data_IF_214074237443
#
_entry.id   IF_214074237443
#
_cell.length_a   1.000
_cell.length_b   1.000
_cell.length_c   1.000
_cell.angle_alpha   90.00
_cell.angle_beta   90.00
_cell.angle_gamma   90.00
#
_symmetry.space_group_name_H-M   'P 1'
#
loop_
_entity.id
_entity.type
_entity.pdbx_description
1 polymer ?
#
# COMPACT_ATOMS: atom_id res chain seq x y z
N UNK A 1 11.17 -11.55 10.98
CA UNK A 1 10.65 -11.37 12.63
C UNK A 1 9.20 -11.94 12.69
N UNK A 2 9.21 -13.46 13.75
CA UNK A 2 7.22 -13.95 13.93
C UNK A 2 6.92 -13.50 15.10
N UNK A 3 5.62 -12.83 14.72
CA UNK A 3 4.86 -12.50 15.53
C UNK A 3 4.30 -13.47 16.80
N UNK A 4 4.16 -12.78 18.57
CA UNK A 4 4.36 -13.91 19.18
C UNK A 4 3.02 -14.13 19.05
N UNK A 5 2.80 -15.56 20.25
CA UNK A 5 0.97 -15.18 20.84
C UNK A 5 0.87 -14.68 21.23
N UNK A 6 0.64 -13.86 22.68
CA UNK A 6 0.69 -12.96 22.90
C UNK A 6 0.31 -11.22 22.12
N UNK A 7 1.26 -11.07 21.26
CA UNK A 7 0.65 -10.49 20.21
C UNK A 7 -0.36 -10.62 19.47
N UNK A 8 -0.29 -11.38 18.92
CA UNK A 8 -1.52 -12.06 18.06
C UNK A 8 -2.86 -12.22 19.18
N UNK A 9 -2.86 -12.27 20.43
CA UNK A 9 -4.13 -12.51 21.08
C UNK A 9 -4.18 -10.36 21.13
N UNK A 10 -3.13 -9.74 21.37
CA UNK A 10 -3.59 -8.25 21.02
C UNK A 10 -4.11 -7.40 19.85
N UNK A 11 -4.04 -7.63 18.92
CA UNK A 11 -3.59 -7.07 17.58
C UNK A 11 -5.18 -8.04 17.47
N UNK A 12 -5.68 -9.45 17.17
CA UNK A 12 -7.29 -9.96 17.35
C UNK A 12 -7.94 -9.11 18.30
N UNK A 13 -7.66 -9.21 19.52
CA UNK A 13 -8.37 -8.31 20.25
C UNK A 13 -9.01 -6.84 19.90
N UNK A 14 -8.13 -6.20 19.45
CA UNK A 14 -8.05 -4.73 18.53
C UNK A 14 -8.53 -4.72 17.54
N UNK A 15 -8.42 -5.57 17.04
CA UNK A 15 -8.92 -5.45 15.12
C UNK A 15 -10.22 -5.20 14.97
N UNK A 16 -11.16 -4.99 15.67
CA UNK A 16 -12.29 -4.81 15.96
C UNK A 16 -12.68 -2.98 15.95
N UNK A 17 -11.97 -3.06 16.26
CA UNK A 17 -11.71 -0.94 17.58
C UNK A 17 -11.26 -0.55 15.86
N UNK A 18 -9.94 -0.91 15.43
CA UNK A 18 -9.57 -0.62 14.56
C UNK A 18 -10.46 -0.64 12.78
N UNK A 19 -11.74 -1.75 12.66
CA UNK A 19 -12.36 -2.03 11.75
C UNK A 19 -13.61 -0.89 11.68
N UNK A 20 -13.57 -0.67 13.23
CA UNK A 20 -14.99 0.20 13.30
C UNK A 20 -14.40 1.40 13.43
N UNK A 21 -13.43 1.98 13.52
CA UNK A 21 -12.78 3.32 13.03
C UNK A 21 -11.74 3.50 11.86
N UNK A 22 -11.31 2.97 11.49
CA UNK A 22 -10.85 2.69 10.17
C UNK A 22 -10.82 4.09 9.21
N UNK A 23 -11.71 4.48 9.28
CA UNK A 23 -11.93 6.04 7.98
C UNK A 23 -11.23 6.75 8.89
N UNK A 24 -11.42 7.10 10.70
CA UNK A 24 -10.55 8.09 11.05
C UNK A 24 -9.29 8.07 11.53
N UNK A 25 -8.96 6.53 11.52
CA UNK A 25 -7.45 6.44 11.71
C UNK A 25 -6.56 6.91 10.46
N UNK A 26 -6.87 6.47 9.13
CA UNK A 26 -7.29 6.49 7.74
C UNK A 26 -6.96 7.98 7.23
N UNK A 27 -7.88 8.68 8.16
CA UNK A 27 -7.91 10.33 7.71
C UNK A 27 -6.17 10.67 8.45
N UNK A 28 -5.96 10.73 9.77
CA UNK A 28 -4.76 11.29 10.48
C UNK A 28 -3.99 10.77 9.58
N UNK A 29 -3.95 9.23 9.62
CA UNK A 29 -2.79 8.86 8.75
C UNK A 29 -2.66 9.72 7.35
N UNK A 30 -3.15 10.08 5.97
CA UNK A 30 -3.13 10.24 5.16
C UNK A 30 -2.69 12.21 5.43
N UNK A 31 -3.48 12.71 6.46
CA UNK A 31 -2.83 14.26 6.32
C UNK A 31 -1.45 13.87 7.20
N UNK A 32 -1.29 13.56 8.03
CA UNK A 32 0.19 13.53 8.77
C UNK A 32 1.40 12.57 7.45
N UNK A 33 1.09 12.10 6.66
CA UNK A 33 1.98 11.24 5.60
C UNK A 33 2.16 12.41 4.99
N UNK A 34 1.17 13.13 4.27
CA UNK A 34 1.18 13.80 3.19
C UNK A 34 1.83 15.40 3.73
N UNK A 35 1.35 15.85 4.90
CA UNK A 35 2.36 16.86 5.61
C UNK A 35 4.06 16.73 5.56
N UNK A 36 4.59 15.52 6.05
CA UNK A 36 5.52 15.31 6.12
C UNK A 36 6.36 14.70 5.03
N UNK A 37 5.80 13.98 4.27
CA UNK A 37 6.04 13.01 2.88
C UNK A 37 5.50 13.91 1.56
N UNK A 38 4.90 15.09 1.27
CA UNK A 38 4.44 15.71 0.30
C UNK A 38 4.60 14.82 -1.22
N UNK A 39 5.93 14.21 -1.09
CA UNK A 39 6.65 13.33 -2.38
C UNK A 39 5.75 12.75 -2.95
N UNK A 40 5.38 11.66 -1.26
CA UNK A 40 4.25 10.69 -1.99
C UNK A 40 2.98 10.87 -2.60
N UNK A 41 2.43 12.08 -2.97
CA UNK A 41 1.52 12.81 -3.10
C UNK A 41 1.33 11.73 -4.94
N UNK A 42 2.03 11.94 -5.61
CA UNK A 42 2.68 11.36 -6.83
C UNK A 42 2.61 9.86 -6.95
N UNK A 43 2.50 8.91 -5.71
CA UNK A 43 2.56 7.94 -5.82
C UNK A 43 1.25 7.46 -5.27
N UNK A 44 0.70 7.95 -4.79
CA UNK A 44 -1.05 7.99 -3.99
C UNK A 44 -1.85 8.66 -5.49
N UNK A 45 -3.38 7.84 -6.02
CA UNK A 45 -4.57 8.58 -6.61
C UNK A 45 -4.82 9.76 -5.93
N UNK A 46 -4.53 10.97 -6.36
CA UNK A 46 -5.13 11.96 -5.71
C UNK A 46 -6.80 12.18 -5.96
N UNK A 47 -7.41 11.80 -7.04
CA UNK A 47 -8.44 11.56 -7.15
C UNK A 47 -9.17 10.88 -6.20
N UNK A 48 -8.98 9.65 -5.67
CA UNK A 48 -9.15 8.63 -5.25
C UNK A 48 -9.20 9.10 -3.60
N UNK A 49 -8.18 9.99 -3.35
CA UNK A 49 -8.00 11.03 -1.91
C UNK A 49 -9.28 11.88 -1.72
N UNK A 50 -9.71 12.53 -2.92
CA UNK A 50 -10.54 13.57 -2.84
C UNK A 50 -11.83 13.13 -2.83
N UNK A 51 -12.11 11.61 -3.47
CA UNK A 51 -13.33 10.63 -3.08
C UNK A 51 -13.26 10.34 -1.65
N UNK A 52 -12.37 9.77 -1.01
CA UNK A 52 -11.91 9.38 0.11
C UNK A 52 -12.48 7.56 -0.59
N UNK A 53 -12.21 6.85 -1.22
CA UNK A 53 -12.08 5.77 -1.53
C UNK A 53 -10.87 4.43 -1.53
N UNK A 54 -9.53 5.15 -1.59
CA UNK A 54 -8.64 4.81 -1.18
C UNK A 54 -8.37 4.66 0.34
N UNK A 55 -8.56 5.78 1.33
CA UNK A 55 -8.45 5.72 2.42
C UNK A 55 -9.25 4.21 3.03
N UNK A 56 -10.57 3.41 2.53
CA UNK A 56 -10.42 2.36 2.84
C UNK A 56 -9.63 1.25 2.99
N UNK A 57 -9.13 1.02 1.57
CA UNK A 57 -8.62 -0.12 1.09
C UNK A 57 -6.99 -0.58 1.71
N UNK A 58 -6.76 0.46 2.48
CA UNK A 58 -5.08 0.10 3.31
C UNK A 58 -5.56 -0.08 4.38
N UNK A 59 -6.27 0.33 5.29
CA UNK A 59 -7.19 -0.03 6.43
C UNK A 59 -7.65 -1.34 6.41
N UNK A 60 -8.41 -1.39 5.03
CA UNK A 60 -9.18 -3.13 5.33
C UNK A 60 -8.07 -3.93 5.16
N UNK A 61 -6.66 -4.23 4.44
CA UNK A 61 -5.75 -5.03 4.46
C UNK A 61 -5.04 -4.92 5.80
N UNK A 62 -4.78 -4.01 6.10
CA UNK A 62 -4.45 -4.39 7.69
C UNK A 62 -5.16 -5.02 8.86
N UNK A 63 -6.48 -4.38 8.50
CA UNK A 63 -7.94 -5.02 9.35
C UNK A 63 -7.56 -6.38 8.71
N UNK A 64 -7.38 -6.97 7.72
CA UNK A 64 -8.16 -8.14 7.07
C UNK A 64 -6.96 -9.24 7.53
N UNK A 65 -5.26 -8.62 7.79
CA UNK A 65 -4.16 -9.10 8.14
C UNK A 65 -4.03 -9.42 9.59
N UNK A 66 -4.97 -8.50 10.39
CA UNK A 66 -5.18 -9.17 11.81
C UNK A 66 -6.26 -10.60 12.12
N UNK A 67 -7.10 -10.05 11.30
CA UNK A 67 -8.01 -11.34 11.52
C UNK A 67 -7.48 -12.73 11.28
N UNK A 68 -6.93 -12.52 10.17
CA UNK A 68 -5.77 -13.58 9.76
C UNK A 68 -4.45 -13.66 10.13
N UNK A 69 -4.15 -13.07 11.44
CA UNK A 69 -3.16 -13.12 11.51
C UNK A 69 -1.92 -14.66 12.24
N UNK A 70 -2.98 -15.59 11.92
CA UNK A 70 -2.38 -16.82 11.58
C UNK A 70 -2.22 -17.69 10.70
N UNK A 71 -3.04 -17.30 9.68
CA UNK A 71 -3.14 -17.93 7.92
C UNK A 71 -2.88 -16.49 7.58
N UNK A 72 -1.48 -15.79 7.26
CA UNK A 72 -1.55 -14.72 6.11
C UNK A 72 -1.60 -15.23 4.95
N UNK A 73 -1.71 -16.36 4.63
CA UNK A 73 -1.15 -17.20 3.39
C UNK A 73 -2.86 -17.32 2.55
N UNK A 74 -4.15 -17.19 3.45
CA UNK A 74 -5.30 -16.80 2.59
C UNK A 74 -5.39 -15.60 1.81
N UNK A 75 -3.92 -14.44 2.47
CA UNK A 75 -4.17 -13.29 1.54
C UNK A 75 -3.62 -13.07 0.71
N UNK A 76 -2.94 -14.18 0.17
CA UNK A 76 -1.88 -14.11 -0.84
C UNK A 76 -2.78 -13.70 -2.53
N UNK A 77 -3.87 -14.26 -2.63
CA UNK A 77 -4.23 -14.00 -3.91
C UNK A 77 -4.91 -12.10 -4.08
N UNK A 78 -4.81 -11.63 -2.62
CA UNK A 78 -4.81 -10.06 -2.50
C UNK A 78 -3.94 -9.38 -2.81
N UNK A 79 -2.95 -10.05 -1.81
CA UNK A 79 -1.55 -9.22 -2.08
C UNK A 79 -1.02 -9.27 -3.12
N UNK A 80 -1.20 -10.23 -3.67
CA UNK A 80 -0.69 -10.35 -5.30
C UNK A 80 -1.15 -9.39 -6.46
N UNK A 81 -2.07 -9.40 -6.42
CA UNK A 81 -3.16 -8.08 -7.21
C UNK A 81 -2.49 -6.54 -6.54
N UNK A 82 -2.56 -6.21 -5.16
CA UNK A 82 -1.66 -4.95 -4.64
C UNK A 82 -0.30 -5.03 -5.41
N UNK A 83 0.23 -6.09 -5.39
CA UNK A 83 2.01 -6.34 -5.31
C UNK A 83 1.88 -5.61 -7.04
N UNK A 84 1.34 -5.97 -7.88
CA UNK A 84 1.30 -6.07 -9.68
C UNK A 84 1.27 -4.13 -9.26
N UNK A 85 0.05 -4.03 -8.80
CA UNK A 85 -0.43 -2.21 -8.51
C UNK A 85 0.85 -1.48 -7.74
N UNK A 86 1.10 -2.10 -6.75
CA UNK A 86 2.52 -1.11 -6.31
C UNK A 86 3.89 -1.02 -7.63
N UNK A 87 4.17 -2.24 -7.70
CA UNK A 87 5.32 -2.25 -9.05
C UNK A 87 4.62 -1.40 -10.32
N UNK A 88 3.71 -1.09 -10.68
CA UNK A 88 3.08 -0.23 -11.59
C UNK A 88 3.16 1.10 -11.08
N UNK A 89 3.04 1.20 -9.87
CA UNK A 89 3.27 2.95 -8.81
C UNK A 89 4.56 2.82 -8.66
N UNK A 90 5.73 2.24 -9.41
CA UNK A 90 6.96 2.54 -8.82
C UNK A 90 7.26 2.19 -6.99
N UNK A 91 6.56 1.57 -5.99
CA UNK A 91 6.74 1.51 -4.65
C UNK A 91 8.44 0.46 -4.53
N UNK A 92 8.80 1.16 -3.52
CA UNK A 92 9.78 0.75 -3.25
C UNK A 92 10.11 0.63 -2.07
N UNK A 93 10.91 -0.54 -1.37
CA UNK A 93 10.91 -0.82 -0.01
C UNK A 93 11.12 0.06 1.01
N UNK A 94 11.67 1.40 0.58
CA UNK A 94 11.91 2.20 1.49
C UNK A 94 10.92 2.96 1.89
N UNK A 95 9.75 3.02 1.31
CA UNK A 95 8.47 3.55 1.26
C UNK A 95 7.82 2.78 2.37
N UNK A 96 7.95 1.59 3.43
CA UNK A 96 7.21 0.81 4.19
C UNK A 96 7.94 1.35 5.27
N UNK A 97 9.06 1.76 5.36
CA UNK A 97 9.46 2.25 6.70
C UNK A 97 8.28 3.78 7.37
N UNK A 98 8.25 4.12 6.16
CA UNK A 98 7.08 5.66 5.94
C UNK A 98 5.94 5.28 6.56
N UNK A 99 5.38 4.83 5.85
CA UNK A 99 4.23 4.09 5.87
C UNK A 99 3.83 3.87 7.22
N UNK A 100 4.51 3.07 7.48
CA UNK A 100 4.27 1.97 8.55
C UNK A 100 4.48 2.97 9.88
N UNK A 101 5.39 4.17 10.02
CA UNK A 101 5.69 4.57 11.19
C UNK A 101 4.39 5.75 11.12
N UNK A 102 3.70 6.57 10.25
CA UNK A 102 2.68 7.41 10.44
C UNK A 102 1.25 6.68 10.45
N UNK A 103 1.31 4.94 10.40
CA UNK A 103 0.18 4.67 10.26
C UNK A 103 0.01 3.95 11.93
N UNK A 104 1.19 3.68 12.59
CA UNK A 104 1.28 3.80 14.05
C UNK A 104 0.82 4.90 14.80
N UNK A 105 1.73 5.54 14.16
CA UNK A 105 1.32 7.19 15.53
C UNK A 105 -0.50 7.16 15.06
N UNK A 106 -0.60 6.83 13.61
CA UNK A 106 -2.58 7.26 13.54
C UNK A 106 -3.23 6.60 14.56
N UNK A 107 -2.59 5.14 14.83
CA UNK A 107 -3.35 4.36 15.50
C UNK A 107 -3.15 4.85 17.17
N UNK A 108 -1.45 5.20 17.46
CA UNK A 108 -1.60 5.90 18.95
C UNK A 108 -2.40 7.24 18.95
N UNK A 109 -2.95 8.08 18.02
CA UNK A 109 -3.52 8.95 18.28
C UNK A 109 -4.85 8.72 18.04
N UNK A 110 -5.33 7.66 17.59
CA UNK A 110 -6.79 7.20 17.45
C UNK A 110 -7.33 6.76 19.28
N UNK A 111 -5.98 5.62 19.32
CA UNK A 111 -6.46 4.92 20.96
C UNK A 111 -6.20 6.18 21.96
N UNK A 112 -5.12 6.94 21.88
CA UNK A 112 -5.30 8.07 22.77
C UNK A 112 -4.57 7.06 24.07
N UNK A 113 -5.10 7.23 25.32
CA UNK A 113 -4.55 6.65 26.37
C UNK A 113 -4.79 5.20 26.40
N UNK A 114 -5.16 4.62 25.79
CA UNK A 114 -5.76 2.90 25.84
C UNK A 114 -4.76 3.10 24.82
N UNK A 115 -3.52 3.32 23.85
CA UNK A 115 -2.40 3.10 23.06
C UNK A 115 -1.33 2.57 23.80
N UNK A 116 -1.21 1.61 24.66
CA UNK A 116 -0.46 1.06 25.31
C UNK A 116 0.86 0.24 24.81
N UNK A 117 1.94 0.07 25.44
CA UNK A 117 3.28 0.07 24.10
C UNK A 117 2.68 -1.46 23.82
N UNK A 118 3.05 -2.32 24.19
CA UNK A 118 2.20 -3.42 24.10
C UNK A 118 1.24 -3.78 23.10
N UNK A 119 0.19 -2.84 22.65
CA UNK A 119 -0.72 -2.62 21.62
C UNK A 119 0.33 -1.90 20.70
N UNK A 120 1.22 -1.04 20.23
CA UNK A 120 1.73 -0.58 19.37
C UNK A 120 3.05 -1.54 18.93
N UNK A 121 3.53 -1.94 20.20
CA UNK A 121 4.32 -3.32 19.31
C UNK A 121 4.05 -4.54 18.71
N UNK A 122 2.65 -4.63 19.01
CA UNK A 122 2.03 -5.94 18.17
C UNK A 122 1.76 -5.56 17.16
N UNK A 123 1.24 -3.90 17.29
CA UNK A 123 0.81 -3.57 15.63
C UNK A 123 2.08 -3.05 14.70
N UNK A 124 2.59 -2.68 15.77
CA UNK A 124 4.38 -2.95 14.65
C UNK A 124 4.85 -4.05 13.99
N UNK A 125 4.51 -4.78 14.91
CA UNK A 125 5.41 -6.72 14.52
C UNK A 125 4.24 -6.69 13.37
N UNK A 126 2.92 -6.76 13.38
CA UNK A 126 2.16 -7.31 12.19
C UNK A 126 2.39 -6.15 11.13
N UNK A 127 2.33 -5.30 11.37
CA UNK A 127 3.18 -4.59 9.77
C UNK A 127 4.23 -4.74 9.45
N UNK A 128 4.94 -4.68 10.25
CA UNK A 128 6.44 -5.66 9.62
C UNK A 128 6.25 -7.02 9.02
N UNK A 129 5.68 -7.59 9.78
CA UNK A 129 5.10 -9.15 8.54
C UNK A 129 4.69 -8.70 7.60
N UNK A 130 3.79 -8.05 7.27
CA UNK A 130 3.13 -7.79 6.09
C UNK A 130 3.88 -7.15 5.14
N UNK A 131 4.21 -6.43 5.59
CA UNK A 131 5.29 -5.58 4.79
C UNK A 131 6.54 -6.37 4.44
N UNK A 132 6.93 -6.83 5.07
CA UNK A 132 7.60 -8.23 4.71
C UNK A 132 7.55 -8.94 3.40
N UNK A 133 6.14 -9.25 3.27
CA UNK A 133 5.81 -10.20 2.54
C UNK A 133 5.15 -9.66 1.48
N UNK A 134 4.64 -8.23 1.31
CA UNK A 134 4.61 -6.95 -0.10
C UNK A 134 6.29 -6.76 -0.30
N UNK A 135 7.41 -6.56 0.07
CA UNK A 135 8.51 -6.66 -0.51
C UNK A 135 9.26 -7.56 -1.10
N UNK A 136 8.99 -8.83 -0.52
CA UNK A 136 9.64 -9.99 -1.37
C UNK A 136 8.79 -10.21 -2.27
N UNK A 137 7.31 -10.06 -2.40
CA UNK A 137 6.85 -10.61 -4.07
C UNK A 137 7.18 -9.62 -4.69
N UNK A 138 7.12 -8.07 -4.17
CA UNK A 138 7.44 -7.04 -5.25
C UNK A 138 9.12 -6.68 -5.86
N UNK A 139 9.89 -7.33 -4.94
CA UNK A 139 11.32 -7.50 -5.57
C UNK A 139 11.26 -8.53 -6.77
N UNK A 140 10.58 -9.86 -6.42
CA UNK A 140 10.49 -10.93 -7.88
C UNK A 140 9.22 -10.49 -8.95
N UNK A 141 8.77 -9.15 -8.36
CA UNK A 141 8.01 -8.78 -9.98
C UNK A 141 8.61 -7.62 -10.49
N UNK A 142 10.06 -6.75 -9.86
CA UNK A 142 10.94 -6.12 -10.44
C UNK A 142 11.89 -6.78 -11.03
N UNK A 143 12.23 -8.20 -10.53
CA UNK A 143 13.28 -8.85 -10.61
C UNK A 143 12.68 -9.71 -12.43
N UNK A 144 11.52 -9.50 -12.35
CA UNK A 144 10.58 -10.14 -13.97
C UNK A 144 10.76 -9.24 -15.02
N UNK A 145 11.00 -7.88 -15.12
CA UNK A 145 11.22 -6.51 -15.80
C UNK A 145 12.72 -7.00 -16.54
N UNK A 146 13.42 -7.90 -16.21
CA UNK A 146 15.13 -8.50 -16.89
C UNK A 146 15.96 -6.88 -15.97
N UNK A 147 17.11 -7.13 -16.99
CA UNK A 147 18.32 -6.33 -16.09
C UNK A 147 19.29 -5.06 -16.81
N UNK A 148 17.81 -4.25 -17.71
CA UNK A 148 17.47 -3.55 -18.36
C UNK A 148 17.43 -2.27 -17.06
N UNK A 149 18.16 -1.40 -16.16
CA UNK A 149 17.61 -0.45 -15.49
C UNK A 149 16.97 0.17 -16.18
N UNK A 150 16.82 0.57 -17.50
CA UNK A 150 15.53 1.70 -17.57
C UNK A 150 14.35 1.35 -17.84
N UNK A 151 14.16 -0.44 -17.77
CA UNK A 151 13.02 -1.20 -17.75
C UNK A 151 12.45 -0.95 -16.15
N UNK A 152 12.97 -0.82 -15.49
CA UNK A 152 12.37 -0.88 -14.03
C UNK A 152 11.91 0.28 -13.58
N UNK A 153 11.68 1.69 -14.12
CA UNK A 153 10.97 2.91 -14.08
C UNK A 153 10.05 3.19 -15.42
N UNK A 154 9.63 4.22 -14.85
CA UNK A 154 9.02 5.38 -16.05
C UNK A 154 9.29 5.26 -17.16
N UNK A 155 9.36 4.29 -18.17
CA UNK A 155 9.62 4.69 -19.78
C UNK A 155 9.18 5.73 -20.51
N UNK A 156 9.88 6.74 -21.41
CA UNK A 156 9.28 7.28 -21.53
C UNK A 156 8.55 6.85 -23.65
N UNK A 157 7.26 7.11 -23.81
CA UNK A 157 6.61 6.44 -25.13
C UNK A 157 6.50 7.79 -25.45
N UNK A 158 5.97 7.75 -26.98
CA UNK A 158 5.41 8.50 -27.93
C UNK A 158 4.65 8.19 -28.47
N UNK A 159 3.30 8.66 -28.70
CA UNK A 159 2.27 8.73 -29.22
C UNK A 159 2.37 8.30 -30.89
N UNK A 160 2.19 7.43 -31.29
CA UNK A 160 2.45 7.46 -33.12
C UNK A 160 0.98 7.49 -33.44
N UNK A 161 0.56 6.83 -33.31
CA UNK A 161 -1.34 6.91 -33.73
C UNK A 161 -2.51 7.46 -32.78
N UNK A 162 -3.21 8.20 -33.43
CA UNK A 162 -4.74 8.26 -32.05
C UNK A 162 -5.68 8.11 -33.36
N UNK A 163 -6.37 7.32 -32.92
CA UNK A 163 -7.83 6.99 -33.85
C UNK A 163 -8.71 6.69 -32.78
N UNK A 164 -10.17 7.58 -33.13
CA UNK A 164 -11.71 7.35 -32.63
C UNK A 164 -12.26 5.93 -33.02
N UNK A 165 -12.10 5.28 -32.48
CA UNK A 165 -12.99 3.63 -32.76
C UNK A 165 -14.12 3.64 -32.21
N UNK A 166 -15.18 4.15 -31.84
CA UNK A 166 -16.51 4.51 -30.91
C UNK A 166 -17.00 5.55 -31.09
N UNK A 167 -18.47 5.60 -31.07
CA UNK A 167 -19.31 6.90 -30.35
C UNK A 167 -19.07 7.77 -29.83
N UNK A 168 -18.78 8.98 -29.29
CA UNK A 168 -18.67 9.36 -28.28
C UNK A 168 -16.92 9.66 -27.92
N UNK A 169 -16.18 10.01 -26.67
CA UNK A 169 -14.72 10.32 -26.61
C UNK A 169 -13.64 9.16 -26.48
N UNK A 170 -14.41 8.23 -27.32
CA UNK A 170 -13.00 6.65 -27.44
C UNK A 170 -12.21 7.04 -27.90
N UNK A 171 -10.80 7.08 -28.08
CA UNK A 171 -9.66 6.83 -28.54
C UNK A 171 -8.83 5.82 -28.52
N UNK A 172 -7.97 5.30 -29.09
CA UNK A 172 -7.30 4.08 -29.42
C UNK A 172 -5.77 4.92 -29.65
N UNK A 173 -4.88 4.70 -28.61
CA UNK A 173 -3.21 4.68 -29.10
C UNK A 173 -2.58 4.09 -29.05
N UNK A 174 -1.70 4.27 -30.23
CA UNK A 174 -0.70 3.19 -30.48
C UNK A 174 0.62 4.28 -30.17
N UNK A 175 1.38 3.51 -29.58
CA UNK A 175 2.76 3.67 -28.66
C UNK A 175 3.86 3.43 -29.23
N UNK A 176 5.10 3.84 -29.03
CA UNK A 176 6.20 3.43 -29.14
C UNK A 176 7.07 4.09 -28.16
N UNK A 177 8.29 3.38 -27.84
CA UNK A 177 9.33 3.88 -26.89
C UNK A 177 10.22 4.33 -27.66
N UNK A 178 10.57 5.63 -26.78
CA UNK A 178 10.52 6.72 -27.37
C UNK A 178 12.54 6.97 -27.09
N UNK A 179 13.40 6.32 -26.28
CA UNK A 179 14.86 5.86 -26.22
C UNK A 179 15.12 4.80 -27.64
N UNK A 180 14.54 4.28 -27.98
CA UNK A 180 14.95 3.54 -29.42
C UNK A 180 14.98 2.10 -29.09
N UNK A 181 14.32 1.48 -28.04
CA UNK A 181 14.51 0.00 -27.63
C UNK A 181 15.87 -0.37 -27.17
#
# INVERSE_FOLDING_TARGET
MSITEDQKKIIKSTASILKENGKEITSIFYKHLFEAHPELLNLFNQTNQKTGTQSFALANIIYFAAENIDRLEVLMPDIYTIAHKHRALTVQSEHYPIVGKYMLQAISKFLDDKATPEILDAWSAAYTVIADIFIDIEKKLYDELGNNENDKDFIPFTIVKKEKIAHGPIYSFKIKRSDGG
#
